data_IF_055760196181
#
_entry.id   IF_055760196181
#
_cell.length_a   1.000
_cell.length_b   1.000
_cell.length_c   1.000
_cell.angle_alpha   90.00
_cell.angle_beta   90.00
_cell.angle_gamma   90.00
#
_symmetry.space_group_name_H-M   'P 1'
#
loop_
_entity.id
_entity.type
_entity.pdbx_description
1 polymer ?
#
# COMPACT_ATOMS: atom_id res chain seq x y z
N UNK A 1 8.11 4.28 -30.26
CA UNK A 1 8.43 2.98 -29.17
C UNK A 1 8.41 3.28 -27.76
N UNK A 2 7.08 3.20 -26.91
CA UNK A 2 7.46 3.32 -25.51
C UNK A 2 8.39 2.24 -25.33
N UNK A 3 9.81 2.39 -24.35
CA UNK A 3 10.65 1.76 -23.35
C UNK A 3 9.48 1.31 -22.67
N UNK A 4 8.93 0.16 -22.51
CA UNK A 4 8.11 -0.91 -21.79
C UNK A 4 9.61 -0.86 -20.46
N UNK A 5 9.38 -0.45 -19.50
CA UNK A 5 10.53 -0.42 -18.35
C UNK A 5 10.77 -1.81 -17.86
N UNK A 6 11.96 -1.77 -17.57
CA UNK A 6 12.44 -3.27 -17.14
C UNK A 6 11.79 -3.88 -15.53
N UNK A 7 11.76 -5.17 -15.26
CA UNK A 7 11.66 -5.80 -14.18
C UNK A 7 12.49 -5.12 -13.17
N UNK A 8 13.52 -4.89 -12.80
CA UNK A 8 14.69 -3.92 -11.76
C UNK A 8 14.21 -2.66 -11.81
N UNK A 9 13.91 -1.98 -12.51
CA UNK A 9 13.36 -0.55 -12.64
C UNK A 9 11.55 0.05 -11.91
N UNK A 10 11.34 -1.39 -11.49
CA UNK A 10 9.70 -1.53 -11.09
C UNK A 10 9.81 -1.37 -9.02
N UNK A 11 9.21 -0.77 -8.77
CA UNK A 11 8.69 -0.97 -7.32
C UNK A 11 8.30 -2.63 -6.96
N UNK A 12 8.71 -2.93 -5.55
CA UNK A 12 8.39 -4.41 -5.19
C UNK A 12 7.34 -4.66 -5.37
N UNK A 13 6.21 -3.71 -5.05
CA UNK A 13 4.52 -3.47 -5.19
C UNK A 13 4.19 -3.82 -6.52
N UNK A 14 4.62 -3.19 -7.32
CA UNK A 14 4.70 -2.92 -8.79
C UNK A 14 5.22 -4.54 -9.62
N UNK A 15 6.32 -5.26 -9.27
CA UNK A 15 6.89 -6.26 -9.28
C UNK A 15 6.15 -7.89 -8.89
N UNK A 16 5.34 -7.59 -7.92
CA UNK A 16 4.26 -8.38 -7.34
C UNK A 16 3.18 -8.77 -8.28
N UNK A 17 2.86 -7.51 -8.80
CA UNK A 17 1.50 -7.23 -9.18
C UNK A 17 1.89 -7.73 -10.75
N UNK A 18 2.43 -7.69 -11.26
CA UNK A 18 3.60 -8.47 -12.59
C UNK A 18 3.33 -10.10 -12.29
N UNK A 19 4.10 -10.52 -11.18
CA UNK A 19 4.09 -11.56 -10.82
C UNK A 19 2.86 -12.90 -10.55
N UNK A 20 1.94 -11.49 -9.84
CA UNK A 20 0.14 -12.56 -9.99
C UNK A 20 -0.20 -12.55 -11.24
N UNK A 21 -0.29 -11.45 -11.99
CA UNK A 21 -0.52 -11.09 -13.17
C UNK A 21 -0.12 -12.16 -14.40
N UNK A 22 1.30 -12.82 -14.24
CA UNK A 22 2.11 -13.75 -14.84
C UNK A 22 1.56 -15.16 -14.55
N UNK A 23 1.04 -15.61 -13.16
CA UNK A 23 0.86 -16.56 -12.43
C UNK A 23 -0.91 -16.85 -12.94
N UNK A 24 -1.76 -15.96 -13.34
CA UNK A 24 -2.96 -15.85 -13.51
C UNK A 24 -3.26 -16.28 -14.89
N UNK A 25 -2.34 -15.64 -15.76
CA UNK A 25 -2.04 -15.93 -16.74
C UNK A 25 -1.63 -17.41 -17.73
N UNK A 26 -0.53 -17.89 -16.86
CA UNK A 26 0.33 -19.30 -16.88
C UNK A 26 -0.85 -20.04 -16.56
N UNK A 27 -1.64 -20.22 -15.65
CA UNK A 27 -2.62 -20.61 -15.63
C UNK A 27 -4.28 -21.35 -16.22
N UNK A 28 -4.25 -19.66 -17.05
CA UNK A 28 -5.44 -19.88 -17.94
C UNK A 28 -4.40 -20.36 -19.45
N UNK A 29 -3.72 -20.29 -19.85
CA UNK A 29 -3.16 -20.93 -20.99
C UNK A 29 -2.40 -22.45 -20.86
N UNK A 30 -2.07 -22.89 -19.22
CA UNK A 30 -1.37 -24.19 -18.95
C UNK A 30 -0.41 -24.45 -19.33
N UNK A 31 0.84 -23.65 -19.44
CA UNK A 31 1.74 -22.97 -19.47
C UNK A 31 2.53 -22.11 -18.99
N UNK A 32 4.19 -22.21 -18.96
CA UNK A 32 4.30 -20.96 -18.53
C UNK A 32 4.45 -19.77 -19.70
N UNK A 33 3.72 -18.75 -19.73
CA UNK A 33 4.07 -17.93 -20.68
C UNK A 33 5.46 -16.62 -20.82
N UNK A 34 6.03 -16.47 -19.71
CA UNK A 34 7.58 -15.71 -18.86
C UNK A 34 7.24 -14.33 -19.01
N UNK A 35 8.11 -13.79 -18.42
CA UNK A 35 7.98 -12.39 -17.13
C UNK A 35 8.02 -11.54 -18.50
N UNK A 36 8.72 -11.61 -19.99
CA UNK A 36 8.89 -10.49 -20.76
C UNK A 36 7.53 -10.43 -21.51
N UNK A 37 6.34 -11.23 -21.38
CA UNK A 37 5.46 -11.37 -22.10
C UNK A 37 4.05 -10.32 -21.51
N UNK A 38 3.86 -11.30 -19.79
CA UNK A 38 3.48 -10.92 -18.42
C UNK A 38 3.77 -9.50 -18.54
N UNK A 39 4.99 -8.60 -18.46
CA UNK A 39 4.93 -7.94 -18.21
C UNK A 39 4.50 -6.95 -19.08
N UNK A 40 4.82 -7.14 -20.54
CA UNK A 40 4.37 -6.35 -21.42
C UNK A 40 2.66 -5.84 -22.00
N UNK A 41 1.99 -7.02 -21.44
CA UNK A 41 0.58 -7.09 -21.29
C UNK A 41 -0.09 -6.37 -20.43
N UNK A 42 0.46 -6.89 -18.87
CA UNK A 42 0.11 -6.28 -17.56
C UNK A 42 0.06 -4.75 -17.46
N UNK A 43 1.63 -4.02 -18.72
CA UNK A 43 1.66 -2.53 -18.48
C UNK A 43 0.54 -1.92 -19.53
N UNK A 44 0.42 -2.63 -20.67
CA UNK A 44 -0.68 -2.17 -21.72
C UNK A 44 -1.98 -1.85 -20.56
N UNK A 45 -2.77 -3.58 -20.23
CA UNK A 45 -3.87 -3.75 -19.93
C UNK A 45 -4.28 -2.70 -18.26
N UNK A 46 -3.46 -3.01 -17.55
CA UNK A 46 -3.61 -2.69 -16.05
C UNK A 46 -2.70 -2.35 -15.45
N UNK A 47 -1.52 -1.55 -15.28
CA UNK A 47 -0.60 -0.76 -14.91
C UNK A 47 -1.41 0.64 -14.59
N UNK A 48 -2.05 0.98 -15.35
CA UNK A 48 -2.86 2.63 -15.14
C UNK A 48 -4.13 2.67 -14.01
N UNK A 49 -4.86 1.54 -14.36
CA UNK A 49 -5.99 1.38 -13.22
C UNK A 49 -4.96 0.82 -12.31
N UNK A 50 -3.92 -0.19 -11.88
CA UNK A 50 -3.63 -0.89 -10.44
C UNK A 50 -3.14 0.13 -9.66
N UNK A 51 -2.11 1.27 -10.64
CA UNK A 51 -1.22 2.64 -9.80
C UNK A 51 -2.57 3.36 -9.17
N UNK A 52 -3.64 3.64 -10.05
CA UNK A 52 -4.72 4.67 -10.02
C UNK A 52 -5.39 3.88 -8.35
N UNK A 53 -5.65 2.61 -8.71
CA UNK A 53 -6.14 1.62 -7.30
C UNK A 53 -5.14 1.98 -6.43
N UNK A 54 -4.11 1.42 -6.57
CA UNK A 54 -3.14 1.73 -4.92
C UNK A 54 -2.75 2.87 -4.55
N UNK A 55 -2.65 3.81 -5.98
CA UNK A 55 -2.82 5.43 -4.93
C UNK A 55 -4.27 5.92 -4.13
N UNK A 56 -5.16 5.21 -4.39
CA UNK A 56 -6.30 5.51 -3.89
C UNK A 56 -6.39 4.87 -2.46
N UNK A 57 -6.17 3.52 -2.74
CA UNK A 57 -5.96 2.66 -1.33
C UNK A 57 -4.99 2.84 -0.48
N UNK A 58 -3.80 3.65 -0.57
CA UNK A 58 -2.91 4.11 0.53
C UNK A 58 -3.37 5.59 0.77
N UNK A 59 -3.83 5.75 0.10
CA UNK A 59 -4.80 7.50 0.45
C UNK A 59 -5.74 7.19 1.63
N UNK A 60 -6.76 5.88 1.21
CA UNK A 60 -7.62 6.09 2.44
C UNK A 60 -6.77 5.25 3.31
N UNK A 61 -5.91 4.72 3.16
CA UNK A 61 -5.29 4.11 4.49
C UNK A 61 -4.63 5.12 5.62
N UNK A 62 -4.10 6.09 4.71
CA UNK A 62 -3.70 7.09 5.40
C UNK A 62 -4.59 7.90 6.02
N UNK A 63 -5.64 8.33 5.63
CA UNK A 63 -7.12 9.12 5.63
C UNK A 63 -7.35 8.41 6.89
N UNK A 64 -7.89 7.03 6.97
CA UNK A 64 -8.63 5.89 8.37
C UNK A 64 -7.66 6.36 9.54
N UNK A 65 -5.97 5.98 9.52
CA UNK A 65 -5.39 6.45 10.45
C UNK A 65 -5.27 8.10 10.98
N UNK A 66 -5.49 9.07 9.90
CA UNK A 66 -5.65 10.78 10.65
C UNK A 66 -6.69 10.79 11.40
N UNK A 67 -7.87 9.70 11.06
CA UNK A 67 -9.01 9.73 11.86
C UNK A 67 -9.16 9.25 13.22
N UNK A 68 -8.32 7.86 13.18
CA UNK A 68 -8.38 7.10 14.56
C UNK A 68 -7.32 8.02 15.07
N UNK A 69 -5.91 8.92 15.38
CA UNK A 69 -5.05 9.97 15.59
C UNK A 69 -6.06 10.90 16.18
N UNK A 70 -7.23 11.52 15.20
CA UNK A 70 -7.51 12.77 15.57
C UNK A 70 -8.82 12.27 16.74
N UNK A 71 -9.47 11.15 16.60
CA UNK A 71 -10.63 10.48 17.55
C UNK A 71 -9.39 10.32 19.17
N UNK A 72 -8.25 9.90 18.90
CA UNK A 72 -7.33 9.48 20.34
C UNK A 72 -7.04 10.91 20.87
N UNK A 73 -6.54 11.94 19.88
CA UNK A 73 -6.47 13.34 20.77
C UNK A 73 -7.72 14.06 20.81
N UNK A 74 -8.83 13.58 20.47
CA UNK A 74 -9.88 14.65 20.76
C UNK A 74 -10.10 13.61 21.95
N UNK A 75 -10.28 12.53 22.59
CA UNK A 75 -10.34 11.81 23.84
C UNK A 75 -9.47 12.11 24.71
N UNK A 76 -8.08 12.39 24.33
CA UNK A 76 -7.16 13.04 25.46
C UNK A 76 -7.54 14.53 26.12
N UNK A 77 -8.05 15.09 24.83
CA UNK A 77 -8.09 16.80 25.73
C UNK A 77 -9.37 17.20 25.59
N UNK A 78 -10.33 16.26 25.61
CA UNK A 78 -11.50 16.49 26.10
C UNK A 78 -12.62 17.72 25.20
N UNK A 79 -12.30 18.07 23.87
CA UNK A 79 -12.70 18.55 22.80
C UNK A 79 -12.20 17.97 21.55
N UNK A 80 -13.29 18.53 20.28
CA UNK A 80 -13.08 18.32 19.30
C UNK A 80 -11.64 19.20 18.84
N UNK A 81 -10.38 18.13 18.40
CA UNK A 81 -9.37 18.90 17.91
C UNK A 81 -8.93 19.43 16.43
N UNK A 82 -10.09 18.70 15.59
CA UNK A 82 -10.76 18.80 14.12
C UNK A 82 -9.35 18.05 13.37
N UNK A 83 -9.68 18.09 11.78
CA UNK A 83 -8.70 17.08 11.43
C UNK A 83 -6.90 18.27 11.38
N UNK A 84 -7.25 19.51 10.87
CA UNK A 84 -5.98 19.80 10.58
C UNK A 84 -5.21 19.40 11.39
N UNK A 85 -5.31 20.31 13.00
CA UNK A 85 -4.20 20.38 14.01
C UNK A 85 -4.42 18.69 14.55
N UNK A 86 -4.90 17.57 14.00
CA UNK A 86 -4.40 16.21 14.49
C UNK A 86 -3.97 15.85 13.23
N UNK A 87 -3.55 15.92 11.95
CA UNK A 87 -3.13 15.48 11.01
C UNK A 87 -1.20 16.59 11.76
N UNK A 88 -1.30 18.02 12.09
CA UNK A 88 -0.35 18.21 12.41
C UNK A 88 0.70 18.05 13.46
N UNK A 89 -0.44 17.29 14.54
CA UNK A 89 0.45 16.31 15.87
C UNK A 89 1.02 15.43 15.31
N UNK A 90 0.32 14.36 14.31
CA UNK A 90 0.41 13.39 13.97
C UNK A 90 1.98 13.12 13.56
N UNK A 91 1.91 14.41 12.40
CA UNK A 91 3.65 14.37 11.54
C UNK A 91 4.46 14.70 13.15
N UNK A 92 4.38 15.81 13.66
CA UNK A 92 5.36 16.08 14.44
C UNK A 92 5.62 15.54 15.84
N UNK A 93 4.68 14.55 15.91
CA UNK A 93 4.90 13.69 16.99
C UNK A 93 5.45 12.65 16.32
N UNK A 94 6.52 12.44 15.42
CA UNK A 94 6.54 11.37 14.97
C UNK A 94 5.58 10.10 14.72
N UNK A 95 4.78 10.26 15.11
CA UNK A 95 3.88 9.06 14.36
C UNK A 95 3.34 8.87 13.22
N UNK A 96 3.43 9.70 12.24
CA UNK A 96 3.33 9.59 10.59
C UNK A 96 4.38 8.76 9.74
N UNK A 97 5.82 8.89 11.02
CA UNK A 97 6.97 8.20 9.91
C UNK A 97 6.67 6.18 10.63
N UNK A 98 6.26 6.15 12.30
CA UNK A 98 6.09 5.26 12.79
C UNK A 98 5.23 4.41 12.51
N UNK A 99 3.96 5.25 11.54
CA UNK A 99 2.86 4.10 10.21
C UNK A 99 3.82 3.82 9.41
N UNK A 100 4.26 4.71 9.10
CA UNK A 100 5.21 4.67 7.52
C UNK A 100 5.96 3.14 7.63
N UNK A 101 6.57 2.85 9.07
CA UNK A 101 7.89 1.74 9.26
C UNK A 101 6.81 0.37 9.90
N UNK A 102 5.41 0.70 9.94
CA UNK A 102 4.57 -0.27 10.62
C UNK A 102 4.72 -0.58 12.18
N UNK A 103 5.34 0.15 12.63
CA UNK A 103 5.74 0.37 14.06
C UNK A 103 5.11 1.47 14.74
N UNK A 104 4.22 1.70 14.20
CA UNK A 104 2.81 2.88 14.63
C UNK A 104 1.96 2.41 15.86
N UNK A 105 1.97 3.32 16.86
CA UNK A 105 1.00 3.20 18.06
C UNK A 105 -0.29 1.89 17.90
N UNK A 106 -0.79 2.10 16.99
CA UNK A 106 -1.74 1.66 16.73
C UNK A 106 -1.52 0.08 15.20
N UNK A 107 -0.47 0.26 15.25
CA UNK A 107 -0.28 -1.05 14.63
C UNK A 107 -0.67 -2.12 15.31
N UNK A 108 -1.58 -2.95 14.73
CA UNK A 108 -1.78 -4.26 15.39
C UNK A 108 -0.29 -5.09 15.17
N UNK A 109 0.11 -5.19 16.65
CA UNK A 109 1.26 -6.46 16.54
C UNK A 109 0.59 -7.75 16.02
N UNK A 110 0.94 -8.42 15.56
CA UNK A 110 0.97 -9.29 15.24
C UNK A 110 1.66 -10.09 16.15
N UNK A 111 0.55 -10.70 17.21
CA UNK A 111 1.11 -11.49 18.08
C UNK A 111 1.04 -13.07 17.19
N UNK A 112 2.77 -13.16 17.42
CA UNK A 112 2.98 -14.44 17.15
C UNK A 112 2.66 -15.51 18.30
N UNK A 113 1.34 -15.79 17.63
CA UNK A 113 0.75 -17.08 18.09
C UNK A 113 1.87 -18.40 18.13
N UNK A 114 2.96 -18.53 18.36
CA UNK A 114 3.63 -19.82 18.30
C UNK A 114 2.60 -20.69 18.50
N UNK A 115 2.56 -21.39 18.00
CA UNK A 115 2.08 -22.96 17.28
C UNK A 115 2.94 -23.39 18.50
N UNK A 116 2.09 -24.38 19.26
CA UNK A 116 2.05 -25.50 19.96
C UNK A 116 1.74 -26.57 19.43
#
# INVERSE_FOLDING_TARGET
MEKNPKLDELSLDEINAVLTHKWFLSEKVRHDVGIDFALNDWFQKHSKRWREEKMRADFEAQKTEIEKHKWFLSQKLGYDVGMQQSALDWIKSGYAEAWRNKSGPYCEKKEQKNAI
#
